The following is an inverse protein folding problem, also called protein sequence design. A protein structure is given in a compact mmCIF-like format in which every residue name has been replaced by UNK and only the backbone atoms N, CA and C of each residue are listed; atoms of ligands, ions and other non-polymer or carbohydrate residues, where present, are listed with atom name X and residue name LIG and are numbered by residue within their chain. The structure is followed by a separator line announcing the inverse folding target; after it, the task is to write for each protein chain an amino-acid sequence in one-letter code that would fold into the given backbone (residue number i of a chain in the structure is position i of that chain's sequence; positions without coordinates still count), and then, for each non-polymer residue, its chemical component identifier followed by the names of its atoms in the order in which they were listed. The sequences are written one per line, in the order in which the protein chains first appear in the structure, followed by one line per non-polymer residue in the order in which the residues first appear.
data_IF_258321895926
#
_entry.id   IF_258321895926
#
_cell.length_a   1.000
_cell.length_b   1.000
_cell.length_c   1.000
_cell.angle_alpha   90.00
_cell.angle_beta   90.00
_cell.angle_gamma   90.00
#
_symmetry.space_group_name_H-M   'P 1'
#
loop_
_entity.id
_entity.type
_entity.pdbx_description
1 polymer ?
#
# COMPACT_ATOMS: atom_id res chain seq x y z
N UNK A 1 3.60 -4.99 -37.93
CA UNK A 1 2.94 -5.48 -36.71
C UNK A 1 3.48 -4.53 -35.30
N UNK A 2 2.88 -4.98 -33.85
CA UNK A 2 3.00 -3.71 -33.14
C UNK A 2 3.96 -4.70 -32.33
N UNK A 3 5.21 -4.17 -30.96
CA UNK A 3 5.69 -5.04 -30.27
C UNK A 3 6.27 -4.47 -29.30
N UNK A 4 6.12 -4.96 -28.32
CA UNK A 4 6.48 -4.00 -27.04
C UNK A 4 8.18 -4.53 -26.92
N UNK A 5 8.93 -3.09 -27.18
CA UNK A 5 10.17 -3.08 -27.41
C UNK A 5 11.50 -2.83 -25.96
N UNK A 6 10.20 -2.31 -24.88
CA UNK A 6 10.81 -2.20 -23.44
C UNK A 6 10.06 -2.35 -22.55
N UNK A 7 10.04 -2.99 -21.06
CA UNK A 7 9.05 -2.66 -19.98
C UNK A 7 10.17 -2.25 -18.83
N UNK A 8 9.45 -1.00 -18.02
CA UNK A 8 9.98 -0.99 -17.00
C UNK A 8 9.22 -0.85 -15.62
N UNK A 9 9.74 -1.16 -14.59
CA UNK A 9 8.96 -1.07 -13.28
C UNK A 9 9.79 -0.49 -12.21
N UNK A 10 9.51 0.50 -11.14
CA UNK A 10 9.91 0.75 -9.95
C UNK A 10 8.97 0.19 -9.06
N UNK A 11 9.33 -0.37 -7.50
CA UNK A 11 8.23 -0.95 -6.20
C UNK A 11 9.25 -0.28 -5.37
N UNK A 12 8.45 0.20 -4.73
CA UNK A 12 9.13 1.73 -3.44
C UNK A 12 9.79 0.29 -2.44
N UNK A 13 10.54 0.66 -1.58
CA UNK A 13 11.06 0.19 -0.41
C UNK A 13 9.51 -0.19 0.74
N UNK A 14 9.35 0.97 1.37
CA UNK A 14 8.62 1.11 2.18
C UNK A 14 7.38 0.48 1.66
N UNK A 15 7.02 -0.74 3.18
CA UNK A 15 5.55 -1.64 3.25
C UNK A 15 4.50 -0.96 3.86
N UNK A 16 2.91 -0.90 3.47
CA UNK A 16 2.29 -0.55 4.48
C UNK A 16 1.53 -1.71 4.17
N UNK A 17 0.93 -2.43 5.42
CA UNK A 17 0.23 -3.68 5.88
C UNK A 17 -1.16 -3.39 5.70
N UNK A 18 -1.92 -4.05 6.15
CA UNK A 18 -3.32 -3.87 6.56
C UNK A 18 -3.56 -3.36 8.13
N UNK A 19 -2.37 -4.24 8.50
CA UNK A 19 -2.03 -3.75 10.36
C UNK A 19 -1.85 -1.86 11.03
N UNK A 20 -1.07 -1.79 9.99
CA UNK A 20 -0.22 -0.76 10.22
C UNK A 20 -1.42 0.57 9.41
N UNK A 21 -2.53 0.03 8.73
CA UNK A 21 -3.77 0.59 8.29
C UNK A 21 -4.88 0.63 9.28
N UNK A 22 -4.87 -0.09 9.96
CA UNK A 22 -5.55 -0.20 11.21
C UNK A 22 -5.17 0.26 12.81
N UNK A 23 -4.00 0.06 12.46
CA UNK A 23 -2.98 1.00 13.89
C UNK A 23 -3.36 2.63 13.60
N UNK A 24 -3.44 3.26 12.54
CA UNK A 24 -3.68 4.55 12.26
C UNK A 24 -5.11 4.96 13.06
N UNK A 25 -5.73 4.28 13.42
CA UNK A 25 -7.36 4.14 14.51
C UNK A 25 -8.07 5.07 12.97
N UNK A 26 -7.93 4.99 11.83
CA UNK A 26 -9.29 5.31 10.26
C UNK A 26 -10.54 4.82 9.99
N UNK A 27 -11.21 4.15 10.89
CA UNK A 27 -12.23 3.12 10.84
C UNK A 27 -11.70 2.13 9.81
N UNK A 28 -10.93 1.48 9.61
CA UNK A 28 -10.41 0.09 8.92
C UNK A 28 -9.90 -1.01 9.59
N UNK A 29 -10.48 -2.62 9.16
CA UNK A 29 -9.37 -3.33 9.32
C UNK A 29 -8.82 -4.77 8.41
N UNK A 30 -8.14 -4.99 8.92
CA UNK A 30 -7.78 -6.20 7.60
C UNK A 30 -9.00 -6.84 7.50
N UNK A 31 -10.18 -7.13 7.53
CA UNK A 31 -11.21 -8.41 7.07
C UNK A 31 -12.06 -7.59 6.42
N UNK A 32 -12.40 -6.14 6.76
CA UNK A 32 -12.94 -5.12 5.54
C UNK A 32 -11.93 -4.79 4.28
N UNK A 33 -10.73 -4.48 4.65
CA UNK A 33 -9.67 -4.31 3.29
C UNK A 33 -9.83 -5.78 2.77
N UNK A 34 -9.84 -6.91 2.99
CA UNK A 34 -9.70 -8.07 2.26
C UNK A 34 -11.34 -8.24 1.67
N UNK A 35 -12.22 -8.07 2.01
CA UNK A 35 -13.40 -8.22 1.23
C UNK A 35 -13.52 -7.32 0.54
N UNK A 36 -13.42 -5.80 0.67
CA UNK A 36 -13.39 -4.87 -0.26
C UNK A 36 -12.63 -4.33 -1.47
N UNK A 37 -11.44 -5.10 -1.42
CA UNK A 37 -10.21 -4.98 -2.42
C UNK A 37 -8.97 -5.65 -2.50
N UNK A 38 -9.13 -7.14 -1.68
CA UNK A 38 -8.30 -8.23 -1.67
C UNK A 38 -6.80 -7.54 -1.69
N UNK A 39 -6.48 -6.47 -0.89
CA UNK A 39 -5.18 -5.79 -0.93
C UNK A 39 -4.39 -6.49 0.70
N UNK A 40 -3.51 -7.07 0.91
CA UNK A 40 -2.78 -7.46 2.00
C UNK A 40 -1.30 -6.51 2.15
N UNK A 41 -1.31 -5.75 1.16
CA UNK A 41 0.07 -4.55 1.27
C UNK A 41 0.12 -4.08 0.18
N UNK A 42 0.59 -2.27 0.73
CA UNK A 42 1.01 -1.87 -0.90
C UNK A 42 2.26 -1.21 -0.31
N UNK A 43 2.90 -0.52 -1.59
CA UNK A 43 4.09 0.33 -1.56
C UNK A 43 4.01 1.59 -1.02
N UNK A 44 4.71 2.45 -0.72
CA UNK A 44 4.63 3.65 -0.89
C UNK A 44 6.17 4.50 -0.75
N UNK A 45 6.11 5.72 -1.43
CA UNK A 45 7.66 6.32 -1.27
C UNK A 45 7.96 6.78 -0.19
N UNK A 46 6.61 7.18 0.52
CA UNK A 46 6.88 8.54 2.08
C UNK A 46 7.35 7.67 3.03
N UNK A 47 7.57 8.05 3.42
CA UNK A 47 8.36 7.38 5.06
C UNK A 47 7.16 7.24 5.72
N UNK A 48 7.45 5.89 6.53
CA UNK A 48 6.07 5.37 7.48
C UNK A 48 5.59 6.33 8.83
N UNK A 49 6.89 6.72 9.18
CA UNK A 49 6.60 7.51 10.51
C UNK A 49 6.09 9.05 10.10
N UNK A 50 6.28 9.58 8.65
CA UNK A 50 5.41 10.91 8.21
C UNK A 50 4.11 10.63 8.60
N UNK A 51 3.54 9.40 7.54
CA UNK A 51 1.90 8.42 7.50
C UNK A 51 1.14 8.90 9.09
N UNK A 52 1.89 8.26 10.06
CA UNK A 52 1.75 7.98 11.30
C UNK A 52 1.42 9.01 12.01
N UNK A 53 2.26 10.03 11.60
CA UNK A 53 2.05 11.71 12.20
C UNK A 53 0.91 12.84 11.69
N UNK A 54 0.92 12.51 10.49
CA UNK A 54 -0.26 13.42 10.25
C UNK A 54 -1.59 12.69 9.45
N UNK A 55 -2.18 12.08 10.45
CA UNK A 55 -3.02 11.11 9.99
C UNK A 55 -4.34 12.23 10.01
#
# INVERSE_FOLDING_TARGET
MLYLHGMGHFYPGNVITNQFLEDLDIGTNEDWILERVGIRTRRTVLPLDYIKTTK
#
